data_IF_615659696585
#
_entry.id   IF_615659696585
#
_cell.length_a   1.000
_cell.length_b   1.000
_cell.length_c   1.000
_cell.angle_alpha   90.00
_cell.angle_beta   90.00
_cell.angle_gamma   90.00
#
_symmetry.space_group_name_H-M   'P 1'
#
loop_
_entity.id
_entity.type
_entity.pdbx_description
1 polymer ?
#
# COMPACT_ATOMS: atom_id res chain seq x y z
N UNK A 1 -80.97 -17.88 22.88
CA UNK A 1 -80.71 -18.23 21.49
C UNK A 1 -79.88 -17.87 19.97
N UNK A 2 -79.44 -18.37 19.70
CA UNK A 2 -78.74 -18.04 17.78
C UNK A 2 -78.33 -16.37 17.32
N UNK A 3 -76.97 -16.54 17.84
CA UNK A 3 -76.00 -16.26 16.91
C UNK A 3 -75.83 -16.07 15.22
N UNK A 4 -74.78 -14.53 15.19
CA UNK A 4 -73.58 -14.97 14.04
C UNK A 4 -73.18 -13.60 13.67
N UNK A 5 -71.98 -13.14 13.36
CA UNK A 5 -71.56 -12.50 12.67
C UNK A 5 -70.21 -12.15 13.38
N UNK A 6 -68.79 -12.53 13.34
CA UNK A 6 -68.30 -12.68 11.53
C UNK A 6 -67.92 -10.77 10.95
N UNK A 7 -66.73 -10.80 11.74
CA UNK A 7 -65.52 -11.13 10.98
C UNK A 7 -64.30 -10.07 11.48
N UNK A 8 -63.39 -11.45 12.05
CA UNK A 8 -61.78 -10.11 12.56
C UNK A 8 -61.21 -10.68 11.26
N UNK A 9 -60.84 -9.47 10.53
CA UNK A 9 -59.94 -9.41 9.48
C UNK A 9 -59.02 -8.48 10.33
N UNK A 10 -57.64 -9.38 10.77
CA UNK A 10 -56.53 -7.90 11.05
C UNK A 10 -55.86 -9.12 10.42
N UNK A 11 -55.40 -8.93 9.01
CA UNK A 11 -54.19 -8.88 8.44
C UNK A 11 -53.19 -8.23 9.56
N UNK A 12 -52.70 -9.11 10.38
CA UNK A 12 -50.90 -8.77 10.83
C UNK A 12 -50.11 -8.21 9.62
N UNK A 13 -50.00 -7.42 8.97
CA UNK A 13 -48.71 -7.04 8.38
C UNK A 13 -47.73 -7.32 9.04
N UNK A 14 -46.92 -8.44 8.62
CA UNK A 14 -45.87 -8.40 9.22
C UNK A 14 -44.84 -7.17 8.82
N UNK A 15 -44.57 -6.14 9.12
CA UNK A 15 -43.91 -5.41 8.72
C UNK A 15 -42.12 -6.06 8.72
N UNK A 16 -41.19 -6.03 7.43
CA UNK A 16 -40.27 -6.44 7.54
C UNK A 16 -39.39 -5.89 8.54
N UNK A 17 -38.79 -6.64 9.75
CA UNK A 17 -37.51 -5.99 10.57
C UNK A 17 -36.66 -5.74 9.72
N UNK A 18 -36.46 -3.98 9.73
CA UNK A 18 -34.85 -3.30 9.56
C UNK A 18 -33.81 -3.97 9.61
N UNK A 19 -33.90 -4.64 8.56
CA UNK A 19 -32.18 -5.57 8.32
C UNK A 19 -30.94 -4.48 8.67
N UNK A 20 -30.10 -4.54 9.04
CA UNK A 20 -29.10 -4.16 10.12
C UNK A 20 -28.43 -3.93 8.66
N UNK A 21 -28.63 -2.73 7.64
CA UNK A 21 -27.95 -3.40 6.07
C UNK A 21 -26.15 -2.47 6.40
N UNK A 22 -25.66 -3.54 6.64
CA UNK A 22 -24.22 -3.29 6.81
C UNK A 22 -24.05 -2.90 5.30
N UNK A 23 -24.13 -1.61 5.56
CA UNK A 23 -23.25 -0.85 4.13
C UNK A 23 -22.02 -0.31 4.70
N UNK A 24 -20.67 -1.65 4.58
CA UNK A 24 -19.87 -1.46 4.61
C UNK A 24 -19.42 -0.76 3.55
N UNK A 25 -19.77 0.76 3.73
CA UNK A 25 -18.36 1.51 3.03
C UNK A 25 -17.30 2.03 3.57
N UNK A 26 -16.31 1.00 2.76
CA UNK A 26 -15.09 0.70 3.14
C UNK A 26 -14.86 2.18 2.21
N UNK A 27 -14.33 3.03 3.42
CA UNK A 27 -14.32 4.67 3.02
C UNK A 27 -12.76 4.04 2.58
N UNK A 28 -12.82 4.84 1.20
CA UNK A 28 -11.77 4.64 0.92
C UNK A 28 -10.99 6.00 0.88
N UNK A 29 -9.08 5.14 1.37
CA UNK A 29 -8.01 5.77 1.85
C UNK A 29 -7.61 6.67 1.12
N UNK A 30 -7.27 8.30 1.75
CA UNK A 30 -7.08 9.49 1.04
C UNK A 30 -5.56 9.31 1.13
N UNK A 31 -4.65 8.63 0.07
CA UNK A 31 -3.24 8.38 0.12
C UNK A 31 -2.63 10.28 -0.53
N UNK A 32 -1.89 10.43 -0.38
CA UNK A 32 -1.36 11.61 -0.15
C UNK A 32 -0.17 11.82 -0.88
N UNK A 33 0.64 11.29 -0.68
CA UNK A 33 2.12 10.98 -1.69
C UNK A 33 2.87 9.76 -1.54
N UNK A 34 4.02 9.81 -2.36
CA UNK A 34 5.05 8.91 -2.09
C UNK A 34 5.99 9.37 -1.49
N UNK A 35 6.41 9.36 -0.11
CA UNK A 35 7.99 9.93 0.63
C UNK A 35 8.89 9.22 -0.02
N UNK A 36 9.14 8.16 -0.41
CA UNK A 36 10.59 7.82 -0.88
C UNK A 36 10.07 6.62 -1.73
N UNK A 37 11.10 6.06 -2.55
CA UNK A 37 11.55 4.87 -3.10
C UNK A 37 12.91 4.41 -2.85
N UNK A 38 12.72 2.68 -2.57
CA UNK A 38 13.87 2.22 -2.15
C UNK A 38 14.30 1.49 -3.02
N UNK A 39 15.48 1.08 -3.47
CA UNK A 39 16.45 0.59 -4.60
C UNK A 39 17.49 -0.14 -3.68
N UNK A 40 17.51 -1.40 -3.78
CA UNK A 40 18.15 -2.57 -3.51
C UNK A 40 19.27 -2.81 -4.37
N UNK A 41 20.46 -2.71 -4.11
CA UNK A 41 21.66 -2.71 -5.26
C UNK A 41 22.82 -3.93 -4.84
N UNK A 42 23.92 -4.57 -5.74
CA UNK A 42 25.07 -5.51 -5.06
C UNK A 42 26.56 -4.41 -5.18
N UNK A 43 25.73 -3.24 -6.16
CA UNK A 43 26.52 -2.41 -6.46
C UNK A 43 25.95 -0.86 -5.93
N UNK A 44 26.18 -0.22 -4.86
CA UNK A 44 26.32 0.92 -4.43
C UNK A 44 26.78 2.02 -5.25
N UNK A 45 27.93 2.02 -5.37
CA UNK A 45 28.61 3.00 -6.15
C UNK A 45 28.63 3.12 -7.31
N UNK A 46 27.83 1.82 -8.44
CA UNK A 46 27.45 2.04 -9.67
C UNK A 46 26.31 3.02 -10.00
N UNK A 47 25.16 2.95 -8.81
CA UNK A 47 23.96 3.36 -9.06
C UNK A 47 24.13 4.88 -8.33
N UNK A 48 25.18 5.41 -7.26
CA UNK A 48 25.36 6.34 -6.93
C UNK A 48 25.89 7.52 -8.50
N UNK A 49 26.55 7.00 -9.03
CA UNK A 49 27.52 7.30 -10.23
C UNK A 49 26.44 7.53 -11.22
N UNK A 50 25.40 6.77 -11.65
CA UNK A 50 24.58 6.84 -12.57
C UNK A 50 23.49 8.00 -12.18
N UNK A 51 23.23 7.82 -10.78
CA UNK A 51 21.88 8.62 -10.56
C UNK A 51 22.68 10.45 -10.00
N UNK A 52 23.69 10.28 -10.04
CA UNK A 52 24.65 11.84 -9.56
C UNK A 52 24.48 12.53 -10.90
N UNK A 53 25.63 11.32 -11.72
CA UNK A 53 26.43 12.20 -12.87
C UNK A 53 25.36 11.98 -13.83
N UNK A 54 24.74 10.57 -14.76
CA UNK A 54 23.69 11.10 -15.90
C UNK A 54 22.93 11.16 -15.12
N UNK A 55 21.80 11.07 -13.93
CA UNK A 55 20.42 11.67 -14.14
C UNK A 55 20.62 13.68 -13.25
N UNK A 56 21.55 13.78 -12.65
CA UNK A 56 21.93 14.70 -12.50
C UNK A 56 21.02 15.08 -10.81
N UNK A 57 20.66 14.03 -10.08
CA UNK A 57 20.26 14.40 -8.82
C UNK A 57 21.26 14.00 -7.69
N UNK A 58 21.04 15.53 -6.78
CA UNK A 58 21.92 15.83 -5.53
C UNK A 58 21.25 14.56 -4.26
N UNK A 59 22.53 14.72 -3.98
CA UNK A 59 22.99 13.43 -3.15
C UNK A 59 22.87 14.21 -1.93
N UNK A 60 21.93 13.44 -0.75
CA UNK A 60 21.56 14.13 0.56
C UNK A 60 22.82 13.36 1.76
N UNK A 61 22.63 13.83 2.97
CA UNK A 61 23.36 13.30 3.83
C UNK A 61 22.51 11.79 4.00
N UNK A 62 22.56 10.58 4.68
CA UNK A 62 22.35 10.20 5.13
C UNK A 62 22.57 8.99 6.34
N UNK A 63 22.38 8.99 7.35
CA UNK A 63 22.28 8.43 9.04
C UNK A 63 23.11 7.28 8.11
N UNK A 64 23.97 6.70 9.33
CA UNK A 64 24.39 5.60 9.45
C UNK A 64 23.95 4.44 10.05
N UNK A 65 23.78 3.61 8.94
CA UNK A 65 22.67 2.42 9.59
C UNK A 65 23.84 1.24 9.87
N UNK A 66 25.10 0.75 9.72
CA UNK A 66 26.22 -0.01 9.99
C UNK A 66 25.90 -0.69 8.05
N UNK A 67 25.31 -0.42 6.58
CA UNK A 67 25.24 -0.77 5.46
C UNK A 67 25.70 0.43 4.51
N UNK A 68 26.07 -0.48 3.89
CA UNK A 68 26.55 0.79 2.57
C UNK A 68 25.27 1.49 1.79
N UNK A 69 24.88 2.42 1.41
CA UNK A 69 24.08 2.81 0.71
C UNK A 69 23.98 5.10 0.62
N UNK A 70 23.10 5.18 -0.67
CA UNK A 70 23.15 6.65 -0.65
C UNK A 70 21.97 7.41 -0.75
N UNK A 71 21.81 8.37 -0.57
CA UNK A 71 20.16 9.06 -0.27
C UNK A 71 20.50 10.43 -1.74
N UNK A 72 19.57 10.06 -2.37
CA UNK A 72 19.04 11.17 -3.37
C UNK A 72 17.84 11.83 -3.09
N UNK A 73 17.92 13.42 -3.18
CA UNK A 73 16.87 14.43 -3.41
C UNK A 73 15.87 14.31 -4.58
N UNK A 74 14.63 13.75 -5.07
CA UNK A 74 14.13 13.89 -6.44
C UNK A 74 13.25 15.39 -6.43
N UNK A 75 12.83 15.88 -7.16
CA UNK A 75 11.83 17.36 -7.31
C UNK A 75 10.83 16.95 -6.45
N UNK A 76 10.71 18.16 -5.99
CA UNK A 76 9.65 17.68 -4.59
C UNK A 76 9.73 17.23 -3.33
N UNK A 77 8.93 16.43 -2.74
CA UNK A 77 9.29 15.88 -1.53
C UNK A 77 9.93 14.46 -1.46
N UNK A 78 9.57 13.71 -2.26
CA UNK A 78 10.28 12.45 -2.48
C UNK A 78 11.72 12.07 -2.46
N UNK A 79 12.24 11.21 -1.64
CA UNK A 79 13.52 10.73 -1.67
C UNK A 79 13.76 9.29 -2.74
N UNK A 80 14.96 9.31 -3.51
CA UNK A 80 15.42 7.90 -3.93
C UNK A 80 16.80 7.39 -2.43
N UNK A 81 16.21 6.51 -2.09
CA UNK A 81 16.92 5.53 -1.23
C UNK A 81 17.96 4.19 -1.41
N UNK A 82 18.90 3.98 -2.44
CA UNK A 82 19.87 3.33 -2.84
C UNK A 82 20.38 2.44 -1.07
N UNK A 83 20.08 1.03 -1.45
CA UNK A 83 20.32 0.24 -0.18
C UNK A 83 21.16 -1.02 -0.75
N UNK A 84 22.72 -1.05 0.21
CA UNK A 84 23.13 -2.35 -0.17
C UNK A 84 22.18 -3.52 -0.04
N UNK A 85 22.60 -4.26 -0.85
CA UNK A 85 22.31 -5.65 -0.66
C UNK A 85 22.33 -6.84 0.43
N UNK A 86 21.80 -7.48 1.34
CA UNK A 86 22.32 -8.04 2.21
C UNK A 86 22.39 -9.65 1.26
N UNK A 87 23.89 -9.97 1.16
CA UNK A 87 24.45 -11.05 0.43
C UNK A 87 23.64 -12.06 0.98
N UNK A 88 23.31 -12.34 2.09
CA UNK A 88 23.00 -13.64 3.07
C UNK A 88 21.09 -13.69 2.29
N UNK A 89 20.26 -12.37 2.09
CA UNK A 89 19.26 -12.50 1.66
C UNK A 89 18.92 -13.39 0.16
N UNK A 90 18.51 -14.24 0.27
CA UNK A 90 17.92 -15.19 -1.29
C UNK A 90 17.58 -14.40 -2.09
N UNK A 91 17.71 -14.38 -3.30
CA UNK A 91 17.17 -13.88 -4.64
C UNK A 91 15.94 -14.68 -4.97
N UNK A 92 14.97 -13.85 -4.21
CA UNK A 92 13.42 -14.22 -4.82
C UNK A 92 12.97 -14.01 -6.01
N UNK A 93 13.82 -13.34 -6.57
CA UNK A 93 13.13 -12.35 -8.24
C UNK A 93 13.53 -12.75 -9.42
N UNK A 94 15.55 -14.27 -8.89
CA UNK A 94 16.17 -14.47 -10.36
C UNK A 94 15.66 -16.13 -10.50
N UNK A 95 14.97 -16.49 -9.33
CA UNK A 95 14.56 -18.11 -9.65
C UNK A 95 13.57 -18.03 -11.04
N UNK A 96 12.73 -17.45 -11.41
CA UNK A 96 11.58 -17.41 -12.37
C UNK A 96 11.63 -17.61 -13.57
N UNK A 97 12.99 -17.31 -14.18
CA UNK A 97 13.35 -17.80 -15.55
C UNK A 97 14.28 -18.46 -16.08
N UNK A 98 14.57 -19.56 -15.54
CA UNK A 98 15.42 -20.32 -16.29
C UNK A 98 13.76 -21.64 -17.10
N UNK A 99 13.70 -21.40 -17.83
CA UNK A 99 12.99 -22.11 -19.36
C UNK A 99 14.28 -22.42 -20.20
#
# INVERSE_FOLDING_TARGET
>A
PHQRGFALDRRQKQQPSPGITLLGRSRSLNIKAVNHISRETEDVQRLVDFYARVVGLPQIKRPDFGFGGAWFQLPGQTQLHIIERDPLKPDVCRQSNSR
#
